data_IF_541460379532
#
_entry.id   IF_541460379532
#
_cell.length_a   1.000
_cell.length_b   1.000
_cell.length_c   1.000
_cell.angle_alpha   90.00
_cell.angle_beta   90.00
_cell.angle_gamma   90.00
#
_symmetry.space_group_name_H-M   'P 1'
#
loop_
_entity.id
_entity.type
_entity.pdbx_description
1 polymer ?
2 polymer ?
3 non-polymer ?
4 non-polymer ?
5 non-polymer ?
6 water ?
#
# COMPACT_ATOMS: atom_id res chain seq x y z
N UNK A 25 11.87 -29.18 4.28
CA UNK A 25 11.19 -28.08 4.96
C UNK A 25 11.71 -26.72 4.48
N UNK A 26 12.97 -26.42 4.80
CA UNK A 26 13.58 -25.14 4.44
C UNK A 26 13.58 -24.87 2.94
N UNK A 27 14.02 -25.85 2.15
CA UNK A 27 14.10 -25.68 0.71
C UNK A 27 12.70 -25.50 0.10
N UNK A 28 11.76 -26.30 0.59
CA UNK A 28 10.37 -26.24 0.13
C UNK A 28 9.73 -24.87 0.38
N UNK A 29 10.04 -24.28 1.53
CA UNK A 29 9.43 -23.02 1.95
C UNK A 29 10.12 -21.80 1.34
N UNK A 30 11.44 -21.84 1.28
CA UNK A 30 12.24 -20.74 0.78
C UNK A 30 11.99 -20.51 -0.72
N UNK A 31 11.74 -21.59 -1.46
CA UNK A 31 11.56 -21.49 -2.90
C UNK A 31 10.37 -20.61 -3.25
N UNK A 32 9.45 -20.49 -2.29
CA UNK A 32 8.21 -19.76 -2.53
C UNK A 32 8.33 -18.28 -2.18
N UNK A 33 9.41 -17.91 -1.51
CA UNK A 33 9.68 -16.51 -1.25
C UNK A 33 10.00 -15.86 -2.60
N UNK A 34 9.37 -14.72 -2.87
CA UNK A 34 9.51 -14.04 -4.15
C UNK A 34 10.93 -13.87 -4.63
N UNK A 35 11.82 -13.58 -3.68
CA UNK A 35 13.23 -13.39 -3.97
C UNK A 35 13.94 -14.67 -4.43
N UNK A 36 13.24 -15.79 -4.37
CA UNK A 36 13.85 -17.06 -4.74
C UNK A 36 13.02 -17.82 -5.77
N UNK A 37 11.85 -17.29 -6.11
CA UNK A 37 10.93 -17.99 -7.01
C UNK A 37 11.52 -18.23 -8.38
N UNK A 38 11.40 -19.47 -8.86
CA UNK A 38 11.95 -19.85 -10.14
C UNK A 38 13.43 -20.16 -10.08
N UNK A 39 14.10 -19.59 -9.08
CA UNK A 39 15.53 -19.81 -8.90
C UNK A 39 15.83 -21.25 -8.49
N UNK A 40 16.77 -21.87 -9.20
CA UNK A 40 17.24 -23.19 -8.81
C UNK A 40 17.97 -23.04 -7.49
N UNK A 41 18.15 -24.14 -6.76
CA UNK A 41 18.94 -24.19 -5.51
C UNK A 41 20.41 -23.67 -5.60
N UNK A 42 20.58 -22.39 -5.91
CA UNK A 42 21.74 -21.63 -5.44
C UNK A 42 21.33 -21.34 -4.00
N UNK A 50 27.03 -18.82 1.53
CA UNK A 50 26.77 -18.94 2.96
C UNK A 50 26.32 -17.66 3.69
N UNK A 51 25.20 -17.09 3.26
CA UNK A 51 24.49 -16.14 4.10
C UNK A 51 23.79 -16.97 5.16
N UNK A 52 24.32 -16.99 6.39
CA UNK A 52 23.92 -18.00 7.38
C UNK A 52 22.62 -17.68 8.13
N UNK A 53 21.67 -18.62 8.09
CA UNK A 53 20.36 -18.49 8.71
C UNK A 53 20.44 -18.30 10.21
N UNK A 54 19.72 -17.31 10.71
CA UNK A 54 19.72 -16.96 12.11
C UNK A 54 18.50 -17.53 12.83
N UNK A 55 18.64 -17.72 14.13
CA UNK A 55 17.53 -18.15 14.97
C UNK A 55 17.18 -17.09 16.01
N UNK A 56 15.89 -16.93 16.24
CA UNK A 56 15.41 -16.00 17.24
C UNK A 56 14.50 -16.74 18.20
N UNK A 57 14.53 -16.35 19.48
CA UNK A 57 13.54 -16.85 20.44
C UNK A 57 12.19 -16.21 20.20
N UNK A 58 11.15 -16.79 20.77
CA UNK A 58 9.85 -16.16 20.80
C UNK A 58 9.94 -14.84 21.58
N UNK A 59 9.15 -13.83 21.20
CA UNK A 59 9.16 -12.54 21.88
C UNK A 59 10.40 -11.67 21.70
N UNK A 60 11.21 -12.01 20.72
CA UNK A 60 12.40 -11.22 20.37
C UNK A 60 12.02 -10.09 19.41
N UNK A 61 12.47 -8.88 19.69
CA UNK A 61 12.31 -7.81 18.72
C UNK A 61 13.45 -7.89 17.71
N UNK A 62 13.10 -8.21 16.47
CA UNK A 62 14.11 -8.33 15.43
C UNK A 62 14.71 -6.96 15.20
N UNK A 63 13.85 -5.97 15.09
CA UNK A 63 14.24 -4.58 15.07
C UNK A 63 13.06 -3.74 15.52
N UNK A 64 13.32 -2.51 15.94
CA UNK A 64 12.28 -1.63 16.42
C UNK A 64 11.96 -0.50 15.44
N UNK A 65 10.76 0.04 15.57
CA UNK A 65 10.32 1.17 14.77
C UNK A 65 11.31 2.32 14.96
N UNK A 66 11.83 2.86 13.86
CA UNK A 66 12.67 4.04 13.94
C UNK A 66 14.16 3.81 13.82
N UNK A 67 14.58 2.58 14.05
CA UNK A 67 16.00 2.22 13.95
C UNK A 67 16.52 2.29 12.53
N UNK A 68 17.84 2.52 12.38
CA UNK A 68 18.36 2.40 11.02
C UNK A 68 18.28 0.93 10.63
N UNK A 69 18.09 0.67 9.34
CA UNK A 69 17.94 -0.72 8.90
C UNK A 69 18.76 -1.01 7.68
N UNK A 70 19.51 -2.10 7.73
CA UNK A 70 20.42 -2.40 6.63
C UNK A 70 20.17 -3.82 6.11
N UNK A 71 19.02 -4.37 6.45
CA UNK A 71 18.81 -5.81 6.30
C UNK A 71 17.35 -6.16 6.11
N UNK A 72 17.06 -7.04 5.15
CA UNK A 72 15.74 -7.64 5.05
C UNK A 72 15.82 -9.11 5.49
N UNK A 73 14.68 -9.66 5.90
CA UNK A 73 14.60 -11.04 6.35
C UNK A 73 13.58 -11.82 5.53
N UNK A 74 13.89 -13.09 5.30
CA UNK A 74 12.95 -14.09 4.83
C UNK A 74 12.72 -15.16 5.90
N UNK A 75 11.46 -15.32 6.32
CA UNK A 75 11.11 -16.31 7.30
C UNK A 75 11.15 -17.71 6.72
N UNK A 76 11.81 -18.61 7.45
CA UNK A 76 11.86 -20.02 7.13
C UNK A 76 10.85 -20.76 7.97
N UNK A 77 10.75 -20.36 9.24
CA UNK A 77 9.78 -20.95 10.14
C UNK A 77 9.45 -19.99 11.28
N UNK A 78 8.22 -20.07 11.77
CA UNK A 78 7.74 -19.20 12.83
C UNK A 78 6.95 -18.00 12.32
N UNK A 79 6.46 -17.19 13.26
CA UNK A 79 5.65 -16.02 12.98
C UNK A 79 6.25 -14.79 13.64
N UNK A 80 6.13 -13.69 12.91
CA UNK A 80 6.62 -12.38 13.30
C UNK A 80 5.48 -11.40 13.15
N UNK A 81 5.26 -10.59 14.17
CA UNK A 81 4.22 -9.57 14.11
C UNK A 81 4.85 -8.22 13.78
N UNK A 82 4.13 -7.44 12.97
CA UNK A 82 4.62 -6.17 12.51
C UNK A 82 3.78 -5.09 13.19
N UNK A 83 4.42 -4.24 13.98
CA UNK A 83 3.70 -3.27 14.79
C UNK A 83 4.12 -1.83 14.57
N UNK A 84 3.14 -0.94 14.67
CA UNK A 84 3.40 0.48 14.57
C UNK A 84 2.81 1.19 15.76
N UNK A 85 3.66 1.92 16.48
CA UNK A 85 3.25 2.65 17.67
C UNK A 85 2.26 3.78 17.39
N UNK A 86 1.24 3.89 18.22
CA UNK A 86 0.30 5.00 18.17
C UNK A 86 0.91 6.19 18.94
N UNK A 87 0.25 7.35 18.88
CA UNK A 87 0.76 8.54 19.59
C UNK A 87 1.33 8.24 20.99
N UNK A 88 0.80 7.21 21.66
CA UNK A 88 1.42 6.67 22.87
C UNK A 88 2.42 5.58 22.46
N UNK A 91 0.17 0.75 20.25
CA UNK A 91 0.85 -0.12 19.30
C UNK A 91 -0.21 -0.95 18.61
N UNK A 92 -0.46 -0.67 17.34
CA UNK A 92 -1.42 -1.46 16.58
C UNK A 92 -0.69 -2.36 15.60
N UNK A 93 -1.10 -3.62 15.56
CA UNK A 93 -0.45 -4.58 14.70
C UNK A 93 -0.98 -4.42 13.28
N UNK A 94 -0.10 -4.52 12.29
CA UNK A 94 -0.52 -4.30 10.92
C UNK A 94 -0.62 -5.61 10.22
N UNK A 95 0.29 -6.53 10.52
CA UNK A 95 0.20 -7.84 9.92
C UNK A 95 1.06 -8.88 10.64
N UNK A 96 0.80 -10.14 10.33
CA UNK A 96 1.52 -11.25 10.92
C UNK A 96 2.29 -11.89 9.79
N UNK A 97 3.60 -11.94 9.90
CA UNK A 97 4.39 -12.53 8.85
C UNK A 97 4.69 -13.98 9.19
N UNK A 98 4.65 -14.84 8.17
CA UNK A 98 4.98 -16.26 8.33
C UNK A 98 6.02 -16.81 7.35
N UNK A 99 6.12 -18.14 7.27
CA UNK A 99 7.05 -18.85 6.38
C UNK A 99 6.96 -18.37 4.94
N UNK A 100 8.10 -18.00 4.36
CA UNK A 100 8.20 -17.55 2.97
C UNK A 100 8.06 -16.03 2.81
N UNK A 101 7.51 -15.38 3.82
CA UNK A 101 7.25 -13.94 3.78
C UNK A 101 8.52 -13.19 3.98
N UNK A 102 8.52 -11.94 3.55
CA UNK A 102 9.71 -11.13 3.58
C UNK A 102 9.34 -9.88 4.36
N UNK A 103 10.14 -9.48 5.35
CA UNK A 103 9.89 -8.22 6.04
C UNK A 103 11.18 -7.42 6.21
N UNK A 104 11.04 -6.12 6.44
CA UNK A 104 12.19 -5.21 6.52
C UNK A 104 12.82 -4.80 5.19
N UNK A 105 12.07 -4.90 4.10
CA UNK A 105 12.61 -4.58 2.77
C UNK A 105 12.44 -3.10 2.43
N UNK A 106 11.54 -2.43 3.14
CA UNK A 106 11.35 -1.01 2.90
C UNK A 106 12.64 -0.20 3.06
N UNK A 107 13.33 -0.32 4.19
CA UNK A 107 14.53 0.48 4.38
C UNK A 107 15.71 0.06 3.50
N UNK A 108 15.62 -1.12 2.90
CA UNK A 108 16.61 -1.49 1.91
C UNK A 108 16.24 -0.89 0.54
N UNK A 109 14.95 -0.93 0.18
CA UNK A 109 14.52 -0.39 -1.11
C UNK A 109 14.39 1.13 -1.11
N UNK A 110 13.92 1.71 -0.02
CA UNK A 110 13.83 3.16 0.11
C UNK A 110 14.50 3.55 1.42
N UNK A 111 15.84 3.66 1.40
CA UNK A 111 16.67 3.88 2.61
C UNK A 111 16.06 4.91 3.56
N UNK A 112 15.90 4.49 4.80
CA UNK A 112 15.22 5.26 5.83
C UNK A 112 15.15 4.40 7.07
N UNK A 113 14.54 4.93 8.15
CA UNK A 113 14.43 4.15 9.39
C UNK A 113 13.30 3.11 9.24
N UNK A 114 13.28 2.08 10.09
CA UNK A 114 12.26 1.04 10.00
C UNK A 114 10.93 1.74 10.19
N UNK A 115 9.96 1.41 9.32
CA UNK A 115 8.63 2.02 9.40
C UNK A 115 7.76 1.33 10.44
N UNK A 116 8.27 0.26 11.03
CA UNK A 116 7.59 -0.39 12.14
C UNK A 116 8.50 -1.37 12.87
N UNK A 117 8.01 -2.01 13.91
CA UNK A 117 8.80 -3.04 14.59
C UNK A 117 8.43 -4.42 14.07
N UNK A 118 9.39 -5.33 14.17
CA UNK A 118 9.16 -6.74 13.85
C UNK A 118 9.49 -7.55 15.11
N UNK A 119 8.52 -8.33 15.60
CA UNK A 119 8.65 -9.05 16.86
C UNK A 119 8.20 -10.49 16.66
N UNK A 120 9.08 -11.45 16.95
CA UNK A 120 8.71 -12.84 16.75
C UNK A 120 7.61 -13.23 17.73
N UNK A 121 6.68 -14.08 17.33
CA UNK A 121 5.66 -14.50 18.29
C UNK A 121 5.79 -15.99 18.58
N UNK A 122 6.44 -16.69 17.68
CA UNK A 122 6.92 -18.04 17.94
C UNK A 122 8.46 -17.96 17.82
N UNK A 123 9.14 -19.07 18.05
CA UNK A 123 10.53 -19.19 17.65
C UNK A 123 10.60 -19.01 16.14
N UNK A 124 11.60 -18.29 15.69
CA UNK A 124 11.75 -17.98 14.29
C UNK A 124 13.12 -18.36 13.80
N UNK A 125 13.15 -19.02 12.64
CA UNK A 125 14.37 -19.27 11.90
C UNK A 125 14.25 -18.47 10.61
N UNK A 126 15.22 -17.62 10.36
CA UNK A 126 15.14 -16.65 9.30
C UNK A 126 16.48 -16.53 8.56
N UNK A 127 16.39 -16.04 7.34
CA UNK A 127 17.58 -15.72 6.57
C UNK A 127 17.49 -14.23 6.22
N UNK A 128 18.58 -13.54 6.39
CA UNK A 128 18.57 -12.11 6.15
C UNK A 128 19.63 -11.71 5.13
N UNK A 129 19.42 -10.57 4.49
CA UNK A 129 20.47 -10.04 3.63
C UNK A 129 20.44 -8.53 3.58
N UNK A 130 21.63 -7.95 3.43
CA UNK A 130 21.78 -6.49 3.37
C UNK A 130 21.70 -6.00 1.93
N UNK A 131 21.72 -4.67 1.78
CA UNK A 131 21.62 -4.02 0.47
C UNK A 131 22.67 -4.53 -0.50
N UNK A 132 23.89 -4.74 0.01
CA UNK A 132 25.00 -5.23 -0.80
C UNK A 132 24.67 -6.60 -1.41
N UNK A 133 24.35 -7.55 -0.54
CA UNK A 133 24.02 -8.90 -1.00
C UNK A 133 22.76 -8.88 -1.89
N UNK A 134 21.77 -8.11 -1.50
CA UNK A 134 20.54 -8.00 -2.26
C UNK A 134 20.87 -7.60 -3.69
N UNK A 135 21.64 -6.53 -3.82
CA UNK A 135 22.04 -6.05 -5.14
C UNK A 135 22.87 -7.08 -5.88
N UNK A 136 23.78 -7.75 -5.18
CA UNK A 136 24.53 -8.83 -5.80
C UNK A 136 23.57 -9.88 -6.35
N UNK A 137 22.74 -10.43 -5.47
CA UNK A 137 21.77 -11.45 -5.84
C UNK A 137 20.87 -10.96 -6.97
N UNK A 138 20.66 -9.65 -7.02
CA UNK A 138 19.71 -9.02 -7.96
C UNK A 138 20.31 -8.77 -9.36
N UNK A 139 21.57 -8.34 -9.40
CA UNK A 139 22.25 -8.09 -10.67
C UNK A 139 22.11 -9.33 -11.55
N UNK A 140 22.28 -10.48 -10.90
CA UNK A 140 22.05 -11.79 -11.48
C UNK A 140 20.81 -11.80 -12.39
N UNK A 141 19.68 -11.33 -11.83
CA UNK A 141 18.39 -11.55 -12.46
C UNK A 141 17.37 -10.43 -12.23
N UNK A 142 16.80 -9.90 -13.31
CA UNK A 142 15.80 -8.83 -13.27
C UNK A 142 14.43 -9.41 -12.92
N UNK A 143 14.22 -10.68 -13.26
CA UNK A 143 12.96 -11.32 -12.95
C UNK A 143 12.79 -11.37 -11.44
N UNK A 144 13.88 -11.52 -10.71
CA UNK A 144 13.77 -11.43 -9.26
C UNK A 144 13.37 -10.02 -8.87
N UNK A 145 13.90 -9.03 -9.57
CA UNK A 145 13.46 -7.66 -9.36
C UNK A 145 11.94 -7.52 -9.53
N UNK A 146 11.39 -8.22 -10.51
CA UNK A 146 9.97 -8.09 -10.81
C UNK A 146 9.14 -8.75 -9.73
N UNK A 147 9.63 -9.89 -9.22
CA UNK A 147 8.94 -10.62 -8.15
C UNK A 147 8.84 -9.76 -6.92
N UNK A 148 9.93 -9.05 -6.64
CA UNK A 148 9.99 -8.15 -5.51
C UNK A 148 9.00 -6.99 -5.69
N UNK A 149 8.87 -6.51 -6.94
CA UNK A 149 7.98 -5.40 -7.22
C UNK A 149 6.57 -5.86 -6.99
N UNK A 150 6.32 -7.11 -7.34
CA UNK A 150 5.01 -7.69 -7.22
C UNK A 150 4.63 -7.80 -5.74
N UNK A 151 5.58 -8.15 -4.89
CA UNK A 151 5.29 -8.10 -3.47
C UNK A 151 4.87 -6.70 -2.98
N UNK A 152 5.63 -5.66 -3.31
CA UNK A 152 5.23 -4.32 -2.89
C UNK A 152 3.89 -3.85 -3.49
N UNK A 153 3.61 -4.20 -4.74
CA UNK A 153 2.35 -3.81 -5.36
C UNK A 153 1.22 -4.47 -4.62
N UNK A 154 1.39 -5.75 -4.33
CA UNK A 154 0.39 -6.49 -3.59
C UNK A 154 0.16 -5.88 -2.20
N UNK A 155 1.24 -5.47 -1.53
CA UNK A 155 1.08 -4.78 -0.25
C UNK A 155 0.35 -3.47 -0.41
N UNK A 156 0.61 -2.78 -1.51
CA UNK A 156 0.02 -1.49 -1.80
C UNK A 156 -1.47 -1.62 -2.14
N UNK A 157 -1.80 -2.59 -2.98
CA UNK A 157 -3.18 -2.93 -3.29
C UNK A 157 -3.95 -3.20 -1.99
N UNK A 158 -3.34 -3.99 -1.13
CA UNK A 158 -3.98 -4.43 0.09
C UNK A 158 -4.10 -3.33 1.12
N UNK A 159 -3.10 -2.44 1.12
CA UNK A 159 -3.10 -1.25 1.96
C UNK A 159 -4.37 -0.41 1.80
N UNK A 160 -4.87 -0.28 0.57
CA UNK A 160 -6.06 0.52 0.31
C UNK A 160 -7.26 -0.10 1.02
N UNK A 161 -7.42 -1.41 0.85
CA UNK A 161 -8.55 -2.14 1.40
C UNK A 161 -8.57 -2.14 2.93
N UNK A 162 -7.44 -2.43 3.55
CA UNK A 162 -7.34 -2.42 5.01
C UNK A 162 -7.63 -1.03 5.59
N UNK A 163 -7.19 -0.01 4.87
CA UNK A 163 -7.38 1.36 5.29
C UNK A 163 -8.85 1.78 5.11
N UNK A 164 -9.49 1.28 4.06
CA UNK A 164 -10.91 1.54 3.84
C UNK A 164 -11.77 0.85 4.92
N UNK A 165 -11.34 -0.34 5.34
CA UNK A 165 -12.01 -1.02 6.44
C UNK A 165 -11.97 -0.18 7.71
N UNK A 166 -10.81 0.38 8.02
CA UNK A 166 -10.64 1.19 9.21
C UNK A 166 -11.51 2.43 9.21
N UNK A 167 -11.98 2.81 8.02
CA UNK A 167 -12.83 3.98 7.87
C UNK A 167 -14.31 3.60 7.83
N UNK A 168 -14.60 2.42 7.28
CA UNK A 168 -15.95 2.12 6.80
C UNK A 168 -16.61 0.84 7.38
N UNK A 169 -15.79 -0.10 7.86
CA UNK A 169 -16.31 -1.39 8.30
C UNK A 169 -16.53 -1.45 9.82
N UNK A 170 -17.65 -2.04 10.25
CA UNK A 170 -17.94 -2.25 11.69
C UNK A 170 -16.94 -3.22 12.31
N UNK A 171 -16.97 -3.35 13.64
CA UNK A 171 -15.96 -4.14 14.34
C UNK A 171 -16.10 -5.64 14.11
N UNK A 172 -17.25 -6.23 14.48
CA UNK A 172 -17.48 -7.65 14.19
C UNK A 172 -17.11 -8.05 12.76
N UNK A 173 -17.48 -7.24 11.78
CA UNK A 173 -17.08 -7.47 10.41
C UNK A 173 -15.57 -7.48 10.21
N UNK A 174 -14.85 -6.58 10.88
CA UNK A 174 -13.39 -6.57 10.74
C UNK A 174 -12.77 -7.82 11.40
N UNK A 175 -13.43 -8.35 12.42
CA UNK A 175 -12.96 -9.58 13.08
C UNK A 175 -13.04 -10.78 12.15
N UNK A 176 -14.21 -10.96 11.56
CA UNK A 176 -14.44 -12.03 10.61
C UNK A 176 -13.39 -11.94 9.52
N UNK A 177 -13.14 -10.70 9.11
CA UNK A 177 -12.24 -10.40 8.01
C UNK A 177 -10.81 -10.77 8.39
N UNK A 178 -10.41 -10.37 9.59
CA UNK A 178 -9.06 -10.65 10.04
C UNK A 178 -8.86 -12.15 10.17
N UNK A 179 -9.86 -12.84 10.72
CA UNK A 179 -9.82 -14.30 10.83
C UNK A 179 -9.58 -14.97 9.48
N UNK A 180 -10.27 -14.51 8.44
CA UNK A 180 -10.10 -15.09 7.09
C UNK A 180 -8.77 -14.69 6.46
N UNK A 181 -8.34 -13.47 6.74
CA UNK A 181 -7.01 -13.08 6.31
C UNK A 181 -5.97 -14.03 6.93
N UNK A 182 -6.11 -14.35 8.21
CA UNK A 182 -5.19 -15.30 8.84
C UNK A 182 -5.46 -16.69 8.27
N UNK A 183 -6.72 -16.99 8.00
CA UNK A 183 -7.04 -18.31 7.45
C UNK A 183 -6.31 -18.57 6.13
N UNK A 184 -6.30 -17.57 5.25
CA UNK A 184 -5.69 -17.78 3.94
C UNK A 184 -4.16 -17.84 4.01
N UNK A 185 -3.58 -17.31 5.07
CA UNK A 185 -2.13 -17.33 5.23
C UNK A 185 -1.59 -18.56 5.99
N UNK A 186 -2.30 -19.05 6.99
CA UNK A 186 -1.80 -20.17 7.78
C UNK A 186 -2.80 -21.30 7.91
N UNK A 187 -3.96 -21.15 7.29
CA UNK A 187 -5.00 -22.15 7.39
C UNK A 187 -4.59 -23.44 6.72
N UNK A 188 -5.07 -24.55 7.27
CA UNK A 188 -4.90 -25.84 6.66
C UNK A 188 -6.23 -26.58 6.74
N UNK A 189 -6.38 -27.59 5.89
CA UNK A 189 -7.58 -28.42 5.88
C UNK A 189 -7.62 -29.36 7.08
N UNK A 190 -8.70 -29.28 7.83
CA UNK A 190 -8.90 -30.21 8.94
C UNK A 190 -10.26 -30.87 8.86
N UNK A 191 -10.32 -31.99 8.15
CA UNK A 191 -11.53 -32.77 8.03
C UNK A 191 -12.73 -31.96 7.58
N UNK A 192 -12.59 -31.28 6.45
CA UNK A 192 -13.69 -30.52 5.89
C UNK A 192 -13.99 -29.28 6.69
N UNK A 193 -12.95 -28.53 7.03
CA UNK A 193 -13.04 -27.26 7.74
C UNK A 193 -11.62 -26.75 7.78
N UNK A 194 -11.41 -25.51 8.22
CA UNK A 194 -10.02 -25.08 8.32
C UNK A 194 -9.54 -24.73 9.71
N UNK A 195 -8.38 -25.28 10.03
CA UNK A 195 -7.69 -24.99 11.27
C UNK A 195 -6.75 -23.83 10.99
N UNK A 196 -6.95 -22.74 11.71
CA UNK A 196 -6.11 -21.56 11.59
C UNK A 196 -5.31 -21.34 12.88
N UNK A 197 -4.13 -21.95 12.97
CA UNK A 197 -3.31 -21.77 14.17
C UNK A 197 -2.51 -20.48 14.10
N UNK A 198 -2.96 -19.45 14.80
CA UNK A 198 -2.43 -18.11 14.59
C UNK A 198 -1.37 -17.63 15.61
N UNK A 199 -1.28 -18.31 16.74
CA UNK A 199 -0.27 -18.02 17.78
C UNK A 199 -0.34 -16.65 18.49
N UNK A 200 -1.51 -16.02 18.41
CA UNK A 200 -1.69 -14.65 18.91
C UNK A 200 -2.46 -14.66 20.22
N UNK A 201 -2.16 -13.74 21.12
CA UNK A 201 -3.02 -13.58 22.29
C UNK A 201 -4.38 -13.01 21.83
N UNK A 202 -5.31 -12.84 22.77
CA UNK A 202 -6.56 -12.14 22.50
C UNK A 202 -6.23 -10.66 22.24
N UNK A 203 -5.33 -10.14 23.06
CA UNK A 203 -4.89 -8.76 22.93
C UNK A 203 -4.27 -8.49 21.56
N UNK A 204 -3.44 -9.41 21.08
CA UNK A 204 -2.82 -9.23 19.77
C UNK A 204 -3.86 -9.30 18.65
N UNK A 205 -4.85 -10.18 18.78
CA UNK A 205 -5.94 -10.19 17.82
C UNK A 205 -6.66 -8.84 17.79
N UNK A 206 -6.95 -8.28 18.97
CA UNK A 206 -7.63 -6.99 19.06
C UNK A 206 -6.79 -5.88 18.46
N UNK A 207 -5.47 -5.97 18.65
CA UNK A 207 -4.56 -4.98 18.09
C UNK A 207 -4.46 -5.11 16.56
N UNK A 208 -4.80 -6.28 16.07
CA UNK A 208 -4.78 -6.55 14.65
C UNK A 208 -6.06 -5.97 14.04
N UNK A 209 -7.18 -6.17 14.73
CA UNK A 209 -8.47 -5.63 14.28
C UNK A 209 -8.59 -4.10 14.41
N UNK A 210 -7.89 -3.50 15.37
CA UNK A 210 -8.00 -2.07 15.60
C UNK A 210 -9.15 -1.69 16.53
N UNK A 211 -9.59 -2.64 17.36
CA UNK A 211 -10.64 -2.35 18.34
C UNK A 211 -10.24 -2.83 19.74
N UNK A 212 -11.12 -2.61 20.71
CA UNK A 212 -10.83 -2.99 22.09
C UNK A 212 -10.95 -4.49 22.34
N UNK A 213 -10.16 -5.00 23.28
CA UNK A 213 -10.18 -6.43 23.61
C UNK A 213 -11.59 -6.89 23.96
N UNK A 214 -12.32 -6.05 24.69
CA UNK A 214 -13.68 -6.39 25.09
C UNK A 214 -14.57 -6.52 23.87
N UNK A 215 -14.55 -5.52 23.00
CA UNK A 215 -15.36 -5.57 21.80
C UNK A 215 -14.97 -6.77 20.91
N UNK A 216 -13.68 -6.94 20.66
CA UNK A 216 -13.19 -8.06 19.84
C UNK A 216 -13.59 -9.42 20.40
N UNK A 217 -13.49 -9.59 21.72
CA UNK A 217 -13.91 -10.83 22.35
C UNK A 217 -15.39 -11.19 22.15
N UNK A 218 -16.29 -10.24 22.34
CA UNK A 218 -17.72 -10.51 22.15
C UNK A 218 -17.99 -10.94 20.72
N UNK A 219 -17.41 -10.23 19.76
CA UNK A 219 -17.55 -10.64 18.37
C UNK A 219 -17.04 -12.08 18.17
N UNK A 220 -15.87 -12.39 18.71
CA UNK A 220 -15.33 -13.75 18.64
C UNK A 220 -16.29 -14.72 19.34
N UNK A 221 -16.73 -14.34 20.53
CA UNK A 221 -17.68 -15.15 21.29
C UNK A 221 -18.95 -15.45 20.47
N UNK A 222 -19.54 -14.42 19.87
CA UNK A 222 -20.76 -14.52 19.07
C UNK A 222 -20.57 -15.42 17.85
N UNK A 223 -19.43 -15.30 17.19
CA UNK A 223 -19.10 -16.17 16.08
C UNK A 223 -19.04 -17.64 16.53
N UNK A 224 -18.68 -17.82 17.79
CA UNK A 224 -18.57 -19.14 18.38
C UNK A 224 -19.93 -19.79 18.63
N UNK A 225 -20.85 -19.05 19.24
CA UNK A 225 -22.19 -19.56 19.53
C UNK A 225 -22.98 -19.85 18.26
N UNK A 226 -22.63 -19.15 17.19
CA UNK A 226 -23.23 -19.40 15.89
C UNK A 226 -22.59 -20.62 15.23
N UNK A 227 -21.50 -21.10 15.85
CA UNK A 227 -20.82 -22.27 15.38
C UNK A 227 -20.07 -22.07 14.08
N UNK A 228 -19.76 -20.81 13.77
CA UNK A 228 -18.94 -20.54 12.58
C UNK A 228 -17.48 -20.80 12.90
N UNK A 229 -17.12 -20.66 14.17
CA UNK A 229 -15.74 -20.87 14.57
C UNK A 229 -15.68 -21.51 15.94
N UNK A 230 -14.54 -22.11 16.25
CA UNK A 230 -14.29 -22.70 17.56
C UNK A 230 -12.94 -22.18 18.07
N UNK A 231 -12.90 -21.68 19.30
CA UNK A 231 -11.67 -21.13 19.83
C UNK A 231 -10.92 -22.14 20.67
N UNK A 232 -9.70 -22.46 20.26
CA UNK A 232 -8.89 -23.44 20.96
C UNK A 232 -7.45 -22.96 21.10
N UNK A 233 -7.17 -22.30 22.22
CA UNK A 233 -5.85 -21.77 22.47
C UNK A 233 -5.45 -20.73 21.44
N UNK A 234 -4.33 -20.96 20.77
CA UNK A 234 -3.80 -20.04 19.79
C UNK A 234 -4.19 -20.43 18.38
N UNK A 235 -5.32 -21.09 18.25
CA UNK A 235 -5.83 -21.53 16.95
C UNK A 235 -7.35 -21.44 16.95
N UNK A 236 -7.90 -20.97 15.84
CA UNK A 236 -9.34 -20.98 15.66
C UNK A 236 -9.68 -22.09 14.67
N UNK A 237 -10.77 -22.80 14.92
CA UNK A 237 -11.29 -23.78 13.96
C UNK A 237 -12.47 -23.18 13.17
N UNK A 238 -12.26 -22.88 11.89
CA UNK A 238 -13.32 -22.25 11.11
C UNK A 238 -14.21 -23.28 10.41
N UNK A 239 -15.36 -23.56 11.03
CA UNK A 239 -16.28 -24.57 10.54
C UNK A 239 -17.04 -24.07 9.32
N UNK A 240 -17.39 -22.79 9.33
CA UNK A 240 -18.16 -22.25 8.23
C UNK A 240 -17.59 -20.94 7.71
N UNK A 241 -16.59 -21.06 6.83
CA UNK A 241 -15.91 -19.90 6.27
C UNK A 241 -16.84 -19.19 5.32
N UNK A 242 -17.76 -19.94 4.74
CA UNK A 242 -18.83 -19.37 3.90
C UNK A 242 -19.62 -18.29 4.64
N UNK A 243 -20.02 -18.60 5.87
CA UNK A 243 -20.76 -17.61 6.64
C UNK A 243 -19.85 -16.46 7.07
N UNK A 244 -18.71 -16.81 7.66
CA UNK A 244 -17.75 -15.82 8.12
C UNK A 244 -17.42 -14.85 7.01
N UNK A 245 -17.34 -15.35 5.78
CA UNK A 245 -17.10 -14.48 4.62
C UNK A 245 -18.26 -13.51 4.37
N UNK A 246 -19.48 -14.01 4.50
CA UNK A 246 -20.64 -13.17 4.31
C UNK A 246 -20.64 -12.07 5.35
N UNK A 247 -20.29 -12.44 6.58
CA UNK A 247 -20.28 -11.49 7.68
C UNK A 247 -19.17 -10.44 7.56
N UNK A 248 -18.07 -10.80 6.91
CA UNK A 248 -16.90 -9.93 6.84
C UNK A 248 -17.21 -8.56 6.24
N UNK B 24 12.87 17.75 -25.96
CA UNK B 24 13.64 18.13 -24.80
C UNK B 24 12.82 18.94 -23.81
N UNK B 25 11.52 19.07 -24.08
CA UNK B 25 10.61 19.48 -23.02
C UNK B 25 10.03 18.22 -22.40
N UNK B 26 9.60 17.30 -23.26
CA UNK B 26 9.21 15.97 -22.81
C UNK B 26 10.39 15.36 -22.07
N UNK B 27 11.60 15.66 -22.53
CA UNK B 27 12.85 15.20 -21.92
C UNK B 27 13.06 15.79 -20.52
N UNK B 28 12.53 16.99 -20.30
CA UNK B 28 12.65 17.66 -19.01
C UNK B 28 11.68 17.03 -18.01
N UNK B 29 10.41 16.98 -18.38
CA UNK B 29 9.37 16.40 -17.53
C UNK B 29 9.69 14.95 -17.13
N UNK B 30 9.94 14.09 -18.11
CA UNK B 30 10.28 12.70 -17.85
C UNK B 30 11.46 12.55 -16.92
N UNK B 31 12.42 13.47 -17.02
CA UNK B 31 13.66 13.38 -16.25
C UNK B 31 13.44 13.52 -14.75
N UNK B 32 12.32 14.12 -14.35
CA UNK B 32 12.06 14.28 -12.92
C UNK B 32 10.89 13.38 -12.45
N UNK B 33 10.76 12.26 -13.16
CA UNK B 33 9.86 11.18 -12.77
C UNK B 33 10.63 10.18 -11.92
N UNK B 34 10.00 9.66 -10.89
CA UNK B 34 10.66 8.75 -9.98
C UNK B 34 11.45 7.69 -10.71
N UNK B 35 10.89 7.19 -11.80
CA UNK B 35 11.44 6.06 -12.52
C UNK B 35 12.80 6.39 -13.11
N UNK B 36 13.16 7.68 -13.12
CA UNK B 36 14.35 8.15 -13.81
C UNK B 36 15.38 8.88 -12.97
N UNK B 37 15.19 8.90 -11.66
CA UNK B 37 16.24 9.42 -10.78
C UNK B 37 17.57 8.71 -11.09
N UNK B 38 18.30 9.27 -12.06
CA UNK B 38 19.51 8.65 -12.58
C UNK B 38 19.70 8.99 -14.04
N UNK B 39 20.90 9.41 -14.41
CA UNK B 39 21.15 9.98 -15.74
C UNK B 39 22.39 9.43 -16.44
N UNK B 40 22.63 8.12 -16.33
CA UNK B 40 23.73 7.49 -17.05
C UNK B 40 23.21 6.81 -18.30
N UNK B 48 17.98 11.39 -22.97
CA UNK B 48 17.22 10.81 -24.08
C UNK B 48 16.10 9.97 -23.50
N UNK B 49 15.84 8.82 -24.13
CA UNK B 49 14.78 7.91 -23.70
C UNK B 49 13.39 8.47 -24.03
N UNK B 50 13.15 8.66 -25.32
CA UNK B 50 11.84 9.05 -25.80
C UNK B 50 11.14 7.80 -26.32
N UNK B 51 9.83 7.76 -26.17
CA UNK B 51 9.05 6.57 -26.49
C UNK B 51 8.00 6.82 -27.58
N UNK B 52 6.90 7.48 -27.22
CA UNK B 52 5.80 7.81 -28.14
C UNK B 52 4.50 7.96 -27.35
N UNK B 53 3.99 9.20 -27.27
CA UNK B 53 2.94 9.56 -26.33
C UNK B 53 1.51 9.50 -26.86
N UNK B 54 0.57 9.85 -25.99
CA UNK B 54 -0.84 9.79 -26.31
C UNK B 54 -1.62 10.99 -25.77
N UNK B 55 -2.64 11.41 -26.53
CA UNK B 55 -3.45 12.57 -26.17
C UNK B 55 -4.77 12.14 -25.57
N UNK B 56 -5.14 12.76 -24.46
CA UNK B 56 -6.39 12.48 -23.79
C UNK B 56 -7.12 13.78 -23.58
N UNK B 57 -8.43 13.81 -23.88
CA UNK B 57 -9.25 15.01 -23.69
C UNK B 57 -9.46 15.24 -22.22
N UNK B 58 -9.89 16.44 -21.84
CA UNK B 58 -10.39 16.63 -20.49
C UNK B 58 -11.57 15.69 -20.29
N UNK B 59 -11.86 15.31 -19.05
CA UNK B 59 -13.02 14.49 -18.73
C UNK B 59 -12.98 13.04 -19.20
N UNK B 60 -11.80 12.53 -19.49
CA UNK B 60 -11.64 11.19 -20.02
C UNK B 60 -11.31 10.14 -18.94
N UNK B 61 -12.03 9.02 -18.96
CA UNK B 61 -11.73 7.90 -18.08
C UNK B 61 -10.62 7.06 -18.71
N UNK B 62 -9.41 7.24 -18.21
CA UNK B 62 -8.24 6.51 -18.72
C UNK B 62 -8.38 5.03 -18.44
N UNK B 63 -8.94 4.72 -17.28
CA UNK B 63 -9.42 3.39 -16.98
C UNK B 63 -10.24 3.51 -15.72
N UNK B 64 -11.03 2.48 -15.46
CA UNK B 64 -11.93 2.48 -14.31
C UNK B 64 -11.56 1.42 -13.28
N UNK B 65 -11.82 1.75 -12.01
CA UNK B 65 -11.65 0.81 -10.90
C UNK B 65 -12.27 -0.55 -11.24
N UNK B 66 -11.47 -1.62 -11.13
CA UNK B 66 -12.00 -2.96 -11.27
C UNK B 66 -11.76 -3.63 -12.62
N UNK B 67 -11.44 -2.87 -13.65
CA UNK B 67 -11.22 -3.52 -14.93
C UNK B 67 -9.78 -4.03 -15.01
N UNK B 68 -9.49 -4.92 -15.96
CA UNK B 68 -8.11 -5.41 -16.00
C UNK B 68 -7.16 -4.32 -16.52
N UNK B 69 -5.98 -4.21 -15.93
CA UNK B 69 -5.00 -3.27 -16.46
C UNK B 69 -3.85 -3.97 -17.15
N UNK B 70 -3.29 -3.31 -18.16
CA UNK B 70 -1.96 -3.68 -18.64
C UNK B 70 -1.19 -2.45 -19.10
N UNK B 71 -1.47 -1.31 -18.50
CA UNK B 71 -0.76 -0.11 -18.89
C UNK B 71 -0.48 0.85 -17.73
N UNK B 72 0.77 1.29 -17.61
CA UNK B 72 1.08 2.40 -16.73
C UNK B 72 1.32 3.67 -17.55
N UNK B 73 1.18 4.81 -16.92
CA UNK B 73 1.21 6.09 -17.60
C UNK B 73 2.12 7.01 -16.84
N UNK B 74 2.86 7.83 -17.59
CA UNK B 74 3.62 8.94 -17.04
C UNK B 74 3.18 10.23 -17.72
N UNK B 75 2.59 11.12 -16.94
CA UNK B 75 2.05 12.38 -17.42
C UNK B 75 3.15 13.33 -17.86
N UNK B 76 2.96 13.92 -19.03
CA UNK B 76 3.86 14.95 -19.53
C UNK B 76 3.24 16.31 -19.29
N UNK B 77 1.96 16.43 -19.66
CA UNK B 77 1.16 17.62 -19.43
C UNK B 77 -0.26 17.23 -18.98
N UNK B 78 -0.85 18.04 -18.10
CA UNK B 78 -2.22 17.85 -17.66
C UNK B 78 -2.31 17.22 -16.29
N UNK B 79 -3.51 17.17 -15.72
CA UNK B 79 -3.75 16.53 -14.42
C UNK B 79 -4.72 15.36 -14.52
N UNK B 80 -4.61 14.44 -13.58
CA UNK B 80 -5.45 13.26 -13.48
C UNK B 80 -5.82 13.02 -12.04
N UNK B 81 -7.08 12.74 -11.79
CA UNK B 81 -7.52 12.36 -10.46
C UNK B 81 -7.63 10.84 -10.36
N UNK B 82 -7.16 10.30 -9.23
CA UNK B 82 -7.19 8.87 -8.96
C UNK B 82 -8.26 8.62 -7.92
N UNK B 83 -9.29 7.87 -8.30
CA UNK B 83 -10.45 7.75 -7.44
C UNK B 83 -10.75 6.30 -7.12
N UNK B 84 -11.26 6.08 -5.92
CA UNK B 84 -11.63 4.76 -5.47
C UNK B 84 -13.05 4.85 -4.94
N UNK B 85 -13.80 3.74 -5.03
CA UNK B 85 -15.21 3.70 -4.67
C UNK B 85 -15.44 3.58 -3.17
N UNK B 86 -16.12 4.57 -2.59
CA UNK B 86 -16.61 4.46 -1.20
C UNK B 86 -17.92 3.67 -1.17
N UNK B 87 -18.20 2.99 -0.05
CA UNK B 87 -19.32 2.06 0.10
C UNK B 87 -20.66 2.76 -0.05
N UNK B 88 -20.70 4.05 0.28
CA UNK B 88 -21.91 4.83 0.14
C UNK B 88 -22.07 5.32 -1.30
N UNK B 89 -21.25 4.78 -2.19
CA UNK B 89 -21.34 5.13 -3.60
C UNK B 89 -20.60 6.40 -3.99
N UNK B 90 -20.06 7.12 -3.02
CA UNK B 90 -19.23 8.29 -3.34
C UNK B 90 -17.82 7.88 -3.75
N UNK B 91 -17.05 8.86 -4.23
CA UNK B 91 -15.69 8.62 -4.69
C UNK B 91 -14.67 9.29 -3.79
N UNK B 92 -13.86 8.50 -3.10
CA UNK B 92 -12.69 9.03 -2.42
C UNK B 92 -11.59 9.29 -3.45
N UNK B 93 -11.28 10.54 -3.69
CA UNK B 93 -10.10 10.85 -4.50
C UNK B 93 -8.85 10.66 -3.62
N UNK B 94 -7.97 9.78 -4.07
CA UNK B 94 -6.77 9.42 -3.33
C UNK B 94 -5.63 10.43 -3.59
N UNK B 95 -5.46 10.81 -4.84
CA UNK B 95 -4.48 11.81 -5.18
C UNK B 95 -4.76 12.49 -6.52
N UNK B 96 -4.07 13.60 -6.74
CA UNK B 96 -4.13 14.30 -8.03
C UNK B 96 -2.74 14.21 -8.64
N UNK B 97 -2.60 13.40 -9.70
CA UNK B 97 -1.34 13.28 -10.42
C UNK B 97 -1.20 14.42 -11.40
N UNK B 98 0.03 14.88 -11.60
CA UNK B 98 0.35 15.88 -12.62
C UNK B 98 1.64 15.54 -13.35
N UNK B 99 2.23 16.54 -14.01
CA UNK B 99 3.41 16.28 -14.84
C UNK B 99 4.51 15.57 -14.07
N UNK B 100 5.05 14.52 -14.67
CA UNK B 100 6.13 13.68 -14.12
C UNK B 100 5.63 12.54 -13.26
N UNK B 101 4.37 12.58 -12.83
CA UNK B 101 3.84 11.52 -11.97
C UNK B 101 3.56 10.24 -12.77
N UNK B 102 3.58 9.10 -12.08
CA UNK B 102 3.21 7.82 -12.67
C UNK B 102 1.94 7.28 -12.02
N UNK B 103 1.05 6.70 -12.82
CA UNK B 103 -0.09 5.99 -12.29
C UNK B 103 -0.32 4.77 -13.15
N UNK B 104 -1.07 3.81 -12.62
CA UNK B 104 -1.38 2.57 -13.32
C UNK B 104 -0.38 1.43 -13.21
N UNK B 105 0.67 1.56 -12.40
CA UNK B 105 1.74 0.55 -12.35
C UNK B 105 1.42 -0.69 -11.54
N UNK B 106 0.46 -0.56 -10.63
CA UNK B 106 0.09 -1.64 -9.71
C UNK B 106 -0.45 -2.87 -10.45
N UNK B 107 -1.23 -2.66 -11.50
CA UNK B 107 -1.75 -3.79 -12.26
C UNK B 107 -0.74 -4.37 -13.28
N UNK B 108 0.37 -3.69 -13.48
CA UNK B 108 1.46 -4.27 -14.21
C UNK B 108 2.26 -5.23 -13.31
N UNK B 109 2.57 -4.79 -12.09
CA UNK B 109 3.42 -5.56 -11.19
C UNK B 109 2.67 -6.69 -10.54
N UNK B 110 1.41 -6.44 -10.19
CA UNK B 110 0.58 -7.45 -9.53
C UNK B 110 -0.68 -7.65 -10.33
N UNK B 111 -0.57 -8.43 -11.39
CA UNK B 111 -1.65 -8.73 -12.33
C UNK B 111 -2.98 -8.93 -11.58
N UNK B 112 -3.92 -8.05 -11.87
CA UNK B 112 -5.21 -8.02 -11.22
C UNK B 112 -5.97 -6.81 -11.75
N UNK B 113 -7.10 -6.47 -11.11
CA UNK B 113 -7.98 -5.35 -11.51
C UNK B 113 -7.43 -4.00 -11.05
N UNK B 114 -7.78 -2.93 -11.74
CA UNK B 114 -7.38 -1.58 -11.30
C UNK B 114 -7.86 -1.35 -9.85
N UNK B 115 -7.00 -0.77 -9.01
CA UNK B 115 -7.38 -0.54 -7.61
C UNK B 115 -8.14 0.77 -7.48
N UNK B 116 -8.16 1.54 -8.57
CA UNK B 116 -8.80 2.84 -8.61
C UNK B 116 -9.11 3.18 -10.06
N UNK B 117 -9.87 4.26 -10.27
CA UNK B 117 -10.03 4.79 -11.62
C UNK B 117 -9.12 6.00 -11.79
N UNK B 118 -8.73 6.28 -13.02
CA UNK B 118 -7.92 7.46 -13.31
C UNK B 118 -8.69 8.31 -14.31
N UNK B 119 -8.91 9.57 -13.96
CA UNK B 119 -9.71 10.44 -14.79
C UNK B 119 -9.01 11.75 -14.96
N UNK B 120 -8.81 12.15 -16.22
CA UNK B 120 -8.22 13.43 -16.55
C UNK B 120 -9.15 14.56 -16.11
N UNK B 121 -8.59 15.60 -15.49
CA UNK B 121 -9.37 16.81 -15.16
C UNK B 121 -8.99 17.98 -16.07
N UNK B 122 -7.96 17.77 -16.88
CA UNK B 122 -7.63 18.69 -17.97
C UNK B 122 -7.25 17.85 -19.17
N UNK B 123 -7.01 18.51 -20.29
CA UNK B 123 -6.40 17.85 -21.41
C UNK B 123 -5.09 17.23 -20.87
N UNK B 124 -4.78 16.02 -21.32
CA UNK B 124 -3.62 15.32 -20.80
C UNK B 124 -2.77 14.79 -21.93
N UNK B 125 -1.47 15.02 -21.83
CA UNK B 125 -0.50 14.33 -22.67
C UNK B 125 0.28 13.41 -21.74
N UNK B 126 0.55 12.19 -22.19
CA UNK B 126 1.25 11.22 -21.38
C UNK B 126 1.92 10.17 -22.24
N UNK B 127 2.79 9.39 -21.60
CA UNK B 127 3.37 8.24 -22.28
C UNK B 127 2.90 7.01 -21.54
N UNK B 128 2.82 5.89 -22.26
CA UNK B 128 2.31 4.65 -21.72
C UNK B 128 3.30 3.51 -21.96
N UNK B 129 3.29 2.52 -21.08
CA UNK B 129 3.90 1.24 -21.39
C UNK B 129 3.10 0.08 -20.80
N UNK B 130 3.03 -1.02 -21.56
CA UNK B 130 2.48 -2.25 -21.04
C UNK B 130 3.62 -3.05 -20.47
N UNK B 131 3.35 -4.27 -20.06
CA UNK B 131 4.37 -5.08 -19.39
C UNK B 131 5.54 -5.41 -20.30
N UNK B 132 5.25 -5.79 -21.55
CA UNK B 132 6.31 -6.07 -22.52
C UNK B 132 7.24 -4.87 -22.60
N UNK B 133 6.67 -3.69 -22.78
CA UNK B 133 7.47 -2.47 -22.91
C UNK B 133 8.35 -2.26 -21.68
N UNK B 134 7.74 -2.33 -20.49
CA UNK B 134 8.45 -2.16 -19.24
C UNK B 134 9.55 -3.21 -19.07
N UNK B 135 9.31 -4.40 -19.54
CA UNK B 135 10.30 -5.47 -19.44
C UNK B 135 11.51 -5.06 -20.27
N UNK B 136 11.23 -4.59 -21.47
CA UNK B 136 12.27 -4.20 -22.42
C UNK B 136 13.07 -2.99 -21.95
N UNK B 137 12.37 -1.97 -21.47
CA UNK B 137 13.04 -0.85 -20.79
C UNK B 137 14.04 -1.34 -19.74
N UNK B 138 13.60 -2.27 -18.91
CA UNK B 138 14.41 -2.76 -17.79
C UNK B 138 15.55 -3.67 -18.22
N UNK B 139 15.45 -4.26 -19.41
CA UNK B 139 16.59 -4.97 -19.97
C UNK B 139 17.58 -3.91 -20.46
N UNK B 140 17.03 -2.77 -20.84
CA UNK B 140 17.79 -1.70 -21.45
C UNK B 140 18.56 -0.94 -20.39
N UNK B 141 17.83 -0.48 -19.38
CA UNK B 141 18.41 0.22 -18.25
C UNK B 141 18.04 -0.53 -16.97
N UNK B 142 18.90 -1.46 -16.55
CA UNK B 142 18.57 -2.26 -15.36
C UNK B 142 18.36 -1.40 -14.11
N UNK B 143 18.92 -0.21 -14.10
CA UNK B 143 18.74 0.67 -12.97
C UNK B 143 17.29 1.12 -12.78
N UNK B 144 16.45 0.92 -13.78
CA UNK B 144 15.04 1.28 -13.66
C UNK B 144 14.32 0.40 -12.62
N UNK B 145 14.77 -0.84 -12.47
CA UNK B 145 14.23 -1.74 -11.46
C UNK B 145 14.39 -1.16 -10.05
N UNK B 146 15.59 -0.69 -9.72
CA UNK B 146 15.84 -0.08 -8.42
C UNK B 146 14.94 1.10 -8.13
N UNK B 147 14.73 1.95 -9.13
CA UNK B 147 13.92 3.14 -8.93
C UNK B 147 12.46 2.81 -8.68
N UNK B 148 11.95 1.81 -9.42
CA UNK B 148 10.59 1.35 -9.22
C UNK B 148 10.44 0.76 -7.79
N UNK B 149 11.41 -0.04 -7.36
CA UNK B 149 11.34 -0.60 -6.03
C UNK B 149 11.37 0.53 -5.03
N UNK B 150 12.29 1.48 -5.24
CA UNK B 150 12.35 2.63 -4.36
C UNK B 150 11.00 3.39 -4.37
N UNK B 151 10.40 3.56 -5.56
CA UNK B 151 9.17 4.37 -5.67
C UNK B 151 8.03 3.74 -4.89
N UNK B 152 7.82 2.44 -5.09
CA UNK B 152 6.72 1.80 -4.37
C UNK B 152 7.00 1.69 -2.87
N UNK B 153 8.25 1.42 -2.50
CA UNK B 153 8.60 1.27 -1.09
C UNK B 153 8.33 2.59 -0.40
N UNK B 154 8.78 3.67 -1.01
CA UNK B 154 8.47 5.00 -0.53
C UNK B 154 6.97 5.27 -0.39
N UNK B 155 6.16 4.71 -1.29
CA UNK B 155 4.71 4.92 -1.21
C UNK B 155 4.12 4.16 -0.02
N UNK B 156 4.71 3.03 0.29
CA UNK B 156 4.31 2.28 1.48
C UNK B 156 4.69 3.08 2.71
N UNK B 157 5.94 3.54 2.75
CA UNK B 157 6.43 4.24 3.91
C UNK B 157 5.55 5.47 4.22
N UNK B 158 5.27 6.29 3.21
CA UNK B 158 4.41 7.47 3.36
C UNK B 158 3.02 7.13 3.93
N UNK B 159 2.38 6.09 3.39
CA UNK B 159 1.07 5.71 3.84
C UNK B 159 1.10 5.35 5.32
N UNK B 160 2.13 4.62 5.73
CA UNK B 160 2.30 4.31 7.15
C UNK B 160 2.29 5.58 8.01
N UNK B 161 3.14 6.53 7.64
CA UNK B 161 3.27 7.80 8.34
C UNK B 161 1.98 8.63 8.43
N UNK B 162 1.02 8.32 7.56
CA UNK B 162 -0.20 9.12 7.48
C UNK B 162 -1.44 8.43 8.08
N UNK B 163 -1.37 8.09 9.37
CA UNK B 163 -2.57 7.67 10.10
C UNK B 163 -3.18 8.90 10.78
N UNK B 164 -3.78 9.74 9.95
CA UNK B 164 -4.44 10.95 10.43
C UNK B 164 -5.93 10.79 10.21
N UNK B 165 -6.33 9.70 9.56
CA UNK B 165 -7.74 9.34 9.46
C UNK B 165 -8.23 8.92 10.85
N UNK B 166 -7.30 8.38 11.64
CA UNK B 166 -7.54 8.16 13.06
C UNK B 166 -7.23 9.47 13.75
N UNK B 170 -12.82 16.62 11.45
CA UNK B 170 -12.49 18.01 11.67
C UNK B 170 -13.19 18.75 10.54
N UNK B 171 -12.53 18.78 9.38
CA UNK B 171 -13.09 19.22 8.10
C UNK B 171 -12.53 20.56 7.62
N UNK B 172 -12.55 21.58 8.47
CA UNK B 172 -11.85 22.80 8.06
C UNK B 172 -10.34 22.63 8.24
N UNK B 173 -9.95 21.81 9.20
CA UNK B 173 -8.55 21.52 9.45
C UNK B 173 -7.98 20.58 8.42
N UNK B 174 -8.83 19.74 7.84
CA UNK B 174 -8.42 18.80 6.81
C UNK B 174 -8.41 19.47 5.44
N UNK B 175 -9.31 20.44 5.26
CA UNK B 175 -9.42 21.19 4.02
C UNK B 175 -8.20 22.08 3.83
N UNK B 176 -7.80 22.73 4.91
CA UNK B 176 -6.65 23.62 4.89
C UNK B 176 -5.42 22.84 4.48
N UNK B 177 -5.28 21.67 5.09
CA UNK B 177 -4.21 20.74 4.77
C UNK B 177 -4.22 20.40 3.29
N UNK B 178 -5.38 20.00 2.77
CA UNK B 178 -5.52 19.71 1.35
C UNK B 178 -5.11 20.90 0.52
N UNK B 179 -5.64 22.08 0.86
CA UNK B 179 -5.28 23.29 0.13
C UNK B 179 -3.77 23.49 0.10
N UNK B 180 -3.12 23.26 1.25
CA UNK B 180 -1.68 23.42 1.34
C UNK B 180 -0.96 22.37 0.51
N UNK B 181 -1.46 21.14 0.56
CA UNK B 181 -0.84 20.07 -0.20
C UNK B 181 -1.01 20.34 -1.70
N UNK B 182 -2.11 20.98 -2.06
CA UNK B 182 -2.34 21.36 -3.44
C UNK B 182 -1.41 22.51 -3.80
N UNK B 183 -1.09 23.34 -2.80
CA UNK B 183 -0.22 24.50 -3.00
C UNK B 183 1.22 24.09 -3.37
N UNK B 184 1.74 23.07 -2.70
CA UNK B 184 3.11 22.61 -2.96
C UNK B 184 3.27 21.99 -4.35
N UNK B 185 2.28 21.21 -4.77
CA UNK B 185 2.37 20.49 -6.04
C UNK B 185 2.18 21.39 -7.27
N UNK B 186 1.22 22.32 -7.23
CA UNK B 186 0.91 23.13 -8.41
C UNK B 186 0.94 24.64 -8.16
N UNK B 187 1.47 25.06 -7.01
CA UNK B 187 1.46 26.46 -6.64
C UNK B 187 2.52 27.27 -7.36
N UNK B 188 2.30 28.58 -7.50
CA UNK B 188 3.25 29.44 -8.23
C UNK B 188 3.39 30.84 -7.64
N UNK B 194 1.55 31.59 -5.10
CA UNK B 194 0.59 30.65 -4.56
C UNK B 194 -0.79 30.83 -5.16
N UNK B 195 -0.81 31.29 -6.41
CA UNK B 195 -1.93 31.02 -7.26
C UNK B 195 -1.84 29.52 -7.43
N UNK B 196 -2.87 28.81 -7.00
CA UNK B 196 -2.86 27.37 -7.09
C UNK B 196 -3.90 26.92 -8.11
N UNK B 197 -3.44 26.73 -9.34
CA UNK B 197 -4.31 26.24 -10.40
C UNK B 197 -4.45 24.75 -10.20
N UNK B 198 -5.47 24.36 -9.45
CA UNK B 198 -5.67 22.97 -9.09
C UNK B 198 -6.61 22.29 -10.04
N UNK B 199 -7.25 23.09 -10.89
CA UNK B 199 -8.22 22.60 -11.88
C UNK B 199 -9.27 21.65 -11.29
N UNK B 200 -9.53 21.78 -10.00
CA UNK B 200 -10.46 20.89 -9.34
C UNK B 200 -11.85 21.49 -9.19
N UNK B 201 -12.81 20.61 -8.96
CA UNK B 201 -14.17 20.98 -8.62
C UNK B 201 -14.32 21.00 -7.10
N UNK B 202 -15.35 21.67 -6.60
CA UNK B 202 -15.63 21.73 -5.16
C UNK B 202 -16.00 20.36 -4.62
N UNK B 203 -16.89 19.67 -5.32
CA UNK B 203 -17.19 18.27 -5.00
C UNK B 203 -15.89 17.47 -5.08
N UNK B 204 -15.11 17.68 -6.14
CA UNK B 204 -13.80 17.04 -6.26
C UNK B 204 -12.89 17.39 -5.09
N UNK B 205 -12.98 18.63 -4.61
CA UNK B 205 -12.16 19.04 -3.48
C UNK B 205 -12.57 18.31 -2.20
N UNK B 206 -13.88 18.16 -2.03
CA UNK B 206 -14.45 17.47 -0.88
C UNK B 206 -14.15 15.98 -0.96
N UNK B 207 -14.07 15.46 -2.18
CA UNK B 207 -13.73 14.06 -2.41
C UNK B 207 -12.27 13.84 -2.06
N UNK B 208 -11.48 14.88 -2.25
CA UNK B 208 -10.07 14.85 -1.88
C UNK B 208 -9.98 14.84 -0.36
N UNK B 209 -10.92 15.54 0.27
CA UNK B 209 -10.94 15.67 1.73
C UNK B 209 -11.52 14.45 2.45
N UNK B 210 -12.52 13.82 1.85
CA UNK B 210 -13.23 12.75 2.52
C UNK B 210 -14.17 13.31 3.59
N UNK B 211 -14.76 14.46 3.27
CA UNK B 211 -15.84 15.05 4.06
C UNK B 211 -16.94 15.51 3.11
N UNK B 212 -18.16 15.63 3.63
CA UNK B 212 -19.31 16.13 2.87
C UNK B 212 -19.02 17.43 2.10
N UNK B 213 -19.71 17.63 0.97
CA UNK B 213 -19.63 18.91 0.27
C UNK B 213 -20.09 20.01 1.22
N UNK B 214 -20.99 19.67 2.13
CA UNK B 214 -21.53 20.64 3.07
C UNK B 214 -20.43 21.23 3.95
N UNK B 215 -19.91 20.42 4.88
CA UNK B 215 -18.83 20.87 5.75
C UNK B 215 -17.76 21.61 4.95
N UNK B 216 -17.33 20.99 3.86
CA UNK B 216 -16.19 21.47 3.09
C UNK B 216 -16.45 22.81 2.43
N UNK B 217 -17.61 22.94 1.80
CA UNK B 217 -18.00 24.21 1.22
C UNK B 217 -18.06 25.28 2.29
N UNK B 218 -18.41 24.87 3.51
CA UNK B 218 -18.47 25.79 4.64
C UNK B 218 -17.08 26.30 4.98
N UNK B 219 -16.17 25.38 5.29
CA UNK B 219 -14.80 25.75 5.62
C UNK B 219 -14.24 26.70 4.57
N UNK B 220 -14.48 26.39 3.30
CA UNK B 220 -13.97 27.20 2.19
C UNK B 220 -14.75 28.51 1.97
N UNK B 221 -15.66 28.84 2.89
CA UNK B 221 -16.29 30.15 2.91
C UNK B 221 -15.72 30.95 4.08
N UNK B 222 -15.47 30.24 5.19
CA UNK B 222 -14.88 30.83 6.38
C UNK B 222 -13.45 31.28 6.12
N UNK B 223 -12.75 30.57 5.25
CA UNK B 223 -11.38 30.90 4.90
C UNK B 223 -11.33 32.12 3.99
N UNK B 224 -12.28 32.18 3.07
CA UNK B 224 -12.39 33.33 2.18
C UNK B 224 -12.74 34.57 2.99
N UNK B 225 -13.84 34.49 3.73
CA UNK B 225 -14.29 35.58 4.58
C UNK B 225 -13.14 36.17 5.40
N UNK B 226 -12.35 35.29 6.01
CA UNK B 226 -11.30 35.72 6.92
C UNK B 226 -10.10 36.33 6.19
N UNK B 227 -10.08 36.19 4.87
CA UNK B 227 -9.06 36.84 4.05
C UNK B 227 -7.88 35.97 3.64
N UNK B 228 -7.82 34.74 4.15
CA UNK B 228 -6.74 33.84 3.79
C UNK B 228 -6.77 33.53 2.30
N UNK B 229 -7.64 32.61 1.92
CA UNK B 229 -7.78 32.20 0.53
C UNK B 229 -8.90 32.97 -0.15
N UNK B 230 -8.83 33.06 -1.48
CA UNK B 230 -9.88 33.68 -2.27
C UNK B 230 -10.21 32.78 -3.47
N UNK B 231 -11.33 32.08 -3.37
CA UNK B 231 -11.74 31.12 -4.40
C UNK B 231 -12.14 31.81 -5.70
N UNK B 232 -11.31 31.65 -6.72
CA UNK B 232 -11.60 32.21 -8.03
C UNK B 232 -11.47 31.14 -9.09
N UNK B 233 -12.58 30.44 -9.38
CA UNK B 233 -12.61 29.39 -10.36
C UNK B 233 -12.02 28.09 -9.86
N UNK B 234 -11.45 27.31 -10.76
CA UNK B 234 -10.82 26.05 -10.41
C UNK B 234 -9.41 26.29 -9.84
N UNK B 235 -9.23 27.43 -9.19
CA UNK B 235 -7.93 27.78 -8.62
C UNK B 235 -8.14 28.35 -7.24
N UNK B 236 -7.13 29.07 -6.73
CA UNK B 236 -7.21 29.67 -5.41
C UNK B 236 -5.96 30.51 -5.12
N UNK B 237 -6.11 31.51 -4.25
CA UNK B 237 -4.99 32.35 -3.82
C UNK B 237 -5.01 32.52 -2.31
N UNK B 238 -3.88 32.26 -1.66
CA UNK B 238 -3.82 32.26 -0.19
C UNK B 238 -3.37 33.59 0.44
N UNK B 239 -3.41 33.64 1.77
CA UNK B 239 -2.90 34.81 2.50
C UNK B 239 -1.83 34.40 3.49
N UNK B 240 -1.94 33.20 4.06
CA UNK B 240 -0.91 32.68 4.95
C UNK B 240 -0.61 31.20 4.64
X LIG C 1 -2.24 -2.59 7.88
X LIG C 1 -3.73 -2.89 8.24
X LIG C 1 -4.77 -1.72 8.29
X LIG C 1 -4.32 -0.19 7.96
X LIG C 1 -2.81 0.10 7.59
X LIG C 1 -1.78 -1.07 7.56
X LIG C 1 -0.29 -0.79 7.24
X LIG C 1 -0.05 -0.84 5.69
X LIG C 1 -0.54 0.51 5.13
X LIG C 1 1.41 -0.93 5.48
X LIG C 1 2.13 -2.23 5.53
X LIG C 1 1.57 -3.44 4.95
X LIG C 1 2.41 -4.81 4.93
X LIG C 1 3.80 -4.85 5.57
X LIG C 1 4.38 -3.60 6.17
X LIG C 1 3.57 -2.29 6.17
X LIG C 1 4.39 -1.24 6.84
X LIG C 1 5.74 -1.90 7.29
X LIG C 1 5.71 -3.34 6.88
X LIG C 1 6.81 -4.30 7.03
X LIG C 1 7.39 -4.07 8.34
X LIG C 1 8.39 -3.02 8.11
X LIG C 1 9.46 -2.91 9.25
X LIG C 1 10.64 -2.20 8.81
X LIG C 1 10.83 -1.76 7.15
X LIG C 1 10.16 -0.26 7.10
X LIG C 1 12.24 -1.90 6.76
X LIG C 1 9.96 -2.55 6.17
X LIG C 1 9.09 -3.51 6.81
X LIG C 1 7.93 -3.98 5.98
X LIG C 1 8.41 -5.17 5.42
X LIG D 1 2.57 -10.34 1.52
X LIG E 1 -4.36 8.91 1.35
X LIG E 1 -4.26 9.41 2.83
X LIG E 1 -3.96 8.40 3.98
X LIG E 1 -3.73 6.82 3.65
X LIG E 1 -3.82 6.32 2.16
X LIG E 1 -4.12 7.33 1.01
X LIG E 1 -4.20 6.84 -0.46
X LIG E 1 -3.55 5.41 -0.57
X LIG E 1 -2.02 5.45 -0.39
X LIG E 1 -3.85 4.89 -1.91
X LIG E 1 -3.22 5.45 -3.10
X LIG E 1 -2.49 6.70 -3.08
X LIG E 1 -1.88 7.33 -4.40
X LIG E 1 -2.06 6.58 -5.71
X LIG E 1 -2.82 5.30 -5.73
X LIG E 1 -3.41 4.70 -4.46
X LIG E 1 -4.10 3.42 -4.77
X LIG E 1 -3.94 3.19 -6.30
X LIG E 1 -3.16 4.33 -6.86
X LIG E 1 -2.81 4.56 -8.29
X LIG E 1 -4.06 4.51 -9.04
X LIG E 1 -4.17 3.07 -9.28
X LIG E 1 -5.29 2.69 -10.31
X LIG E 1 -4.89 1.59 -11.18
X LIG E 1 -3.64 0.56 -10.60
X LIG E 1 -3.13 -0.28 -11.66
X LIG E 1 -4.35 -0.28 -9.37
X LIG E 1 -2.52 1.30 -9.87
X LIG E 1 -2.75 2.72 -9.80
X LIG E 1 -1.86 3.45 -8.83
X LIG E 1 -0.82 4.05 -9.57
#
# INVERSE_FOLDING_TARGET
MGSSHHHHHHSSGLGGTENLYFQSHMDEILARAGIFQGVEPSAIAALTKQLQPVDFPRGHTVFAEGEPGDRLYIIISGKVKIGRRAPDGRENLLTIMGPSDMFGELSIFDPGPRTSSATTITEVRAVSMDRDALRSWIADRPEISEQLLRVLARRLRRTNNNLADLIFTDVPGRVAKQLLQLAQRFGTQEGGALRVTHDLTQEEIAQLVGASRETVNKALADFAHRGWIRLEGKSVLISDSERLARRAR
MGSSHHHHHHSSGLGGTENLYFQSHMDEILARAGIFQGVEPSAIAALTKQLQPVDFPRGHTVFAEGEPGDRLYIIISGKVKIGRRAPDGRENLLTIMGPSDMFGELSIFDPGPRTSSATTITEVRAVSMDRDALRSWIADRPEISEQLLRVLARRLRRTNNNLADLIFTDVPGRVAKQLLQLAQRFGTQEGGALRVTHDLTQEEIAQLVGASRETVNKALADFAHRGWIRLEGKSVLISDSERLARRAR
N6R C5H C5F C5E C5G C5I C5U C5M C5Y C5A N6 C6 N1 C2 N3 C4 C5 N7 C8 N9 C1S O4S C4S C5S O5S P5 O5D O5B O3S C3S C2S O2S
CL CL
N6S C5H C5F C5E C5G C5I C5U C5M C5Y C5A N6 C6 N1 C2 N3 C4 C5 N7 C8 N9 C1S O4S C4S C5S O5S P5 O5D O5B O3S C3S C2S O2S
#
